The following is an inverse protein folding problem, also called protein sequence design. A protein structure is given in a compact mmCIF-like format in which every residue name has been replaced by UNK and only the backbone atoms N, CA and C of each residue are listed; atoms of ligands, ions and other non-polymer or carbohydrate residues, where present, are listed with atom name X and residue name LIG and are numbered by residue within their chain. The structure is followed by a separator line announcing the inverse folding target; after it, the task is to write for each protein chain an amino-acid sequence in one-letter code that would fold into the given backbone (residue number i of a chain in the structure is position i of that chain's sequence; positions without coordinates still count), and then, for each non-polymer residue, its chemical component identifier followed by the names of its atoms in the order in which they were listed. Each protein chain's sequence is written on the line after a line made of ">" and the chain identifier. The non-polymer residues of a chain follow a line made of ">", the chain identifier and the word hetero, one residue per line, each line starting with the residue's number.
data_IF_685055232868
#
_entry.id   IF_685055232868
#
_cell.length_a   1.000
_cell.length_b   1.000
_cell.length_c   1.000
_cell.angle_alpha   90.00
_cell.angle_beta   90.00
_cell.angle_gamma   90.00
#
_symmetry.space_group_name_H-M   'P 1'
#
loop_
_entity.id
_entity.type
_entity.pdbx_description
1 polymer ?
#
# COMPACT_ATOMS: atom_id res chain seq x y z
N UNK A 1 25.81 -19.71 -18.15
CA UNK A 1 25.37 -18.43 -18.79
C UNK A 1 24.95 -17.91 -17.50
N UNK A 2 23.61 -18.55 -16.78
CA UNK A 2 22.81 -18.35 -16.00
C UNK A 2 22.85 -17.90 -14.48
N UNK A 3 24.34 -18.68 -14.07
CA UNK A 3 24.71 -18.11 -12.93
C UNK A 3 25.62 -17.59 -12.89
N UNK A 4 26.02 -16.91 -13.74
CA UNK A 4 26.69 -15.04 -14.12
C UNK A 4 25.47 -14.11 -14.21
N UNK A 5 24.61 -14.69 -14.90
CA UNK A 5 23.44 -13.26 -14.94
C UNK A 5 23.16 -13.18 -13.15
N UNK A 6 22.62 -13.97 -12.72
CA UNK A 6 22.03 -14.48 -11.50
C UNK A 6 22.66 -13.48 -10.29
N UNK A 7 24.07 -14.04 -10.39
CA UNK A 7 25.32 -13.05 -9.73
C UNK A 7 25.27 -11.52 -9.71
N UNK A 8 25.00 -11.54 -11.27
CA UNK A 8 25.25 -9.84 -11.54
C UNK A 8 24.22 -9.26 -11.31
N UNK A 9 22.82 -9.99 -11.48
CA UNK A 9 21.32 -9.12 -11.34
C UNK A 9 21.59 -9.03 -9.92
N UNK A 10 21.95 -9.29 -8.76
CA UNK A 10 22.13 -8.80 -7.15
C UNK A 10 22.66 -7.95 -7.43
N UNK A 11 23.83 -7.41 -7.81
CA UNK A 11 24.53 -6.50 -7.45
C UNK A 11 23.55 -4.93 -8.34
N UNK A 12 23.58 -5.19 -9.60
CA UNK A 12 22.20 -4.45 -10.48
C UNK A 12 21.27 -4.25 -9.07
N UNK A 13 20.60 -5.01 -9.06
CA UNK A 13 19.25 -4.45 -8.13
C UNK A 13 19.78 -3.59 -6.64
N UNK A 14 20.57 -4.41 -6.17
CA UNK A 14 21.37 -3.30 -4.63
C UNK A 14 21.67 -1.95 -5.43
N UNK A 15 22.42 -1.60 -6.57
CA UNK A 15 22.66 -0.66 -6.91
C UNK A 15 21.61 0.39 -7.07
N UNK A 16 20.71 -0.67 -8.06
CA UNK A 16 19.20 0.36 -8.45
C UNK A 16 18.41 0.54 -6.94
N UNK A 17 18.28 0.16 -6.32
CA UNK A 17 18.09 0.44 -4.95
C UNK A 17 18.39 1.82 -3.89
N UNK A 18 19.99 1.26 -4.16
CA UNK A 18 20.55 2.75 -3.44
C UNK A 18 20.49 3.68 -3.78
N UNK A 19 20.32 3.84 -5.28
CA UNK A 19 20.15 5.31 -6.27
C UNK A 19 18.89 5.83 -5.90
N UNK A 20 17.90 4.50 -5.65
CA UNK A 20 16.01 4.94 -5.54
C UNK A 20 16.23 5.59 -4.18
N UNK A 21 16.40 5.24 -3.42
CA UNK A 21 16.70 5.54 -1.84
C UNK A 21 16.92 7.23 -1.59
N UNK A 22 18.75 7.50 -2.50
CA UNK A 22 19.39 8.41 -2.42
C UNK A 22 18.34 9.44 -3.08
N UNK A 23 17.63 8.94 -4.01
CA UNK A 23 16.51 10.09 -4.87
C UNK A 23 15.32 10.55 -3.87
N UNK A 24 14.83 9.66 -2.84
CA UNK A 24 14.29 9.86 -2.19
C UNK A 24 14.34 10.62 -1.25
N UNK A 25 16.30 10.83 -0.71
CA UNK A 25 16.27 11.92 0.24
C UNK A 25 16.29 13.10 -0.49
N UNK A 26 16.67 13.14 -1.75
CA UNK A 26 17.20 14.31 -2.45
C UNK A 26 16.01 15.19 -2.86
N UNK A 27 14.92 14.53 -3.14
CA UNK A 27 13.03 15.25 -3.28
C UNK A 27 13.22 16.13 -1.93
N UNK A 28 13.69 15.74 -1.03
CA UNK A 28 13.27 16.97 -0.22
C UNK A 28 14.48 17.99 0.61
N UNK A 29 15.45 17.64 -0.23
CA UNK A 29 16.35 19.30 -0.68
C UNK A 29 16.20 19.79 -1.64
N UNK A 30 15.51 19.29 -2.93
CA UNK A 30 14.95 20.70 -4.23
C UNK A 30 13.71 21.27 -3.82
N UNK A 31 13.61 22.45 -3.23
CA UNK A 31 12.40 23.26 -3.50
C UNK A 31 11.87 23.94 -5.25
N UNK A 32 12.07 23.07 -5.73
CA UNK A 32 11.98 24.04 -7.04
C UNK A 32 11.00 22.65 -7.94
N UNK A 33 10.06 23.12 -7.72
CA UNK A 33 8.67 21.76 -8.70
C UNK A 33 9.22 21.47 -10.06
N UNK A 34 9.84 21.85 -10.61
CA UNK A 34 10.25 21.94 -12.18
C UNK A 34 11.14 20.60 -11.74
N UNK A 35 12.27 20.86 -10.86
CA UNK A 35 13.23 19.67 -10.71
C UNK A 35 12.55 18.77 -10.27
N UNK A 36 11.52 18.40 -9.57
CA UNK A 36 10.90 17.65 -8.54
C UNK A 36 10.10 16.35 -9.83
N UNK A 37 9.46 17.15 -11.02
CA UNK A 37 9.12 16.07 -11.86
C UNK A 37 10.15 15.10 -12.62
N UNK A 38 11.48 15.39 -12.68
CA UNK A 38 12.31 14.44 -13.27
C UNK A 38 13.16 13.42 -12.18
N UNK A 39 12.98 14.04 -11.17
CA UNK A 39 13.24 13.21 -10.10
C UNK A 39 11.94 11.92 -9.90
N UNK A 40 10.57 12.43 -10.00
CA UNK A 40 9.48 11.32 -10.19
C UNK A 40 9.64 10.43 -11.03
N UNK A 41 9.93 10.18 -12.47
CA UNK A 41 9.88 10.22 -13.74
C UNK A 41 11.19 8.89 -13.56
N UNK A 42 12.19 9.59 -13.07
CA UNK A 42 13.73 8.63 -12.80
C UNK A 42 13.26 7.43 -11.79
N UNK A 43 12.57 7.55 -10.57
CA UNK A 43 12.23 6.70 -9.82
C UNK A 43 11.21 5.45 -10.60
N UNK A 44 10.44 5.99 -11.22
CA UNK A 44 9.36 5.01 -12.08
C UNK A 44 10.50 4.35 -12.80
N UNK A 45 11.41 4.73 -13.54
CA UNK A 45 12.77 3.85 -14.13
C UNK A 45 13.42 3.00 -13.28
N UNK A 46 13.37 3.42 -12.01
CA UNK A 46 14.60 2.43 -11.14
C UNK A 46 13.05 1.36 -10.97
N UNK A 47 11.93 1.85 -10.29
CA UNK A 47 11.05 0.84 -10.15
C UNK A 47 11.11 -0.11 -11.12
N UNK A 48 10.78 0.13 -12.08
CA UNK A 48 10.34 -0.91 -13.45
C UNK A 48 11.77 -1.90 -14.06
N UNK A 49 12.70 -1.12 -13.53
CA UNK A 49 14.17 -1.66 -13.72
C UNK A 49 14.27 -3.06 -13.01
N UNK A 50 14.19 -2.30 -11.36
CA UNK A 50 14.37 -3.24 -10.50
C UNK A 50 13.56 -4.56 -10.71
N UNK A 51 12.38 -4.06 -11.16
CA UNK A 51 11.32 -5.55 -11.05
C UNK A 51 11.88 -6.32 -12.32
N UNK A 52 11.94 -5.47 -13.52
CA UNK A 52 12.73 -6.67 -14.77
C UNK A 52 13.75 -7.48 -14.26
N UNK A 53 14.64 -6.80 -13.70
CA UNK A 53 15.77 -7.75 -13.19
C UNK A 53 15.43 -8.85 -12.20
N UNK A 54 14.31 -8.85 -10.85
CA UNK A 54 14.16 -9.48 -9.98
C UNK A 54 13.51 -10.54 -10.94
N UNK A 55 12.19 -10.62 -11.58
CA UNK A 55 11.60 -11.69 -12.28
C UNK A 55 12.40 -11.89 -13.32
N UNK A 56 13.35 -11.35 -13.95
CA UNK A 56 14.30 -12.40 -15.00
C UNK A 56 15.11 -13.28 -14.13
N UNK A 57 15.85 -12.55 -13.29
CA UNK A 57 16.33 -13.90 -12.26
C UNK A 57 15.63 -15.08 -12.01
N UNK A 58 14.25 -14.61 -11.15
CA UNK A 58 13.51 -15.96 -10.76
C UNK A 58 13.07 -16.64 -12.11
N UNK A 59 13.06 -16.12 -13.89
CA UNK A 59 12.78 -17.20 -14.47
C UNK A 59 13.75 -17.78 -14.67
N UNK A 60 14.83 -16.80 -15.18
CA UNK A 60 16.37 -17.80 -15.02
C UNK A 60 16.75 -18.65 -14.49
N UNK A 61 16.43 -19.16 -13.24
CA UNK A 61 16.80 -19.86 -12.27
C UNK A 61 15.72 -21.23 -12.26
N UNK A 62 14.45 -21.35 -12.89
CA UNK A 62 13.80 -22.17 -13.01
C UNK A 62 13.86 -22.96 -13.82
N UNK A 63 14.92 -22.89 -14.75
CA UNK A 63 15.75 -23.78 -15.72
C UNK A 63 14.43 -24.28 -16.36
N UNK A 64 14.85 -25.56 -17.39
CA UNK A 64 14.05 -25.76 -18.46
C UNK A 64 12.63 -26.16 -18.39
N UNK A 65 12.01 -26.15 -16.88
CA UNK A 65 10.89 -25.79 -17.22
C UNK A 65 9.81 -24.61 -17.69
N UNK A 66 9.30 -24.78 -18.82
CA UNK A 66 8.31 -24.04 -19.65
C UNK A 66 7.06 -23.72 -18.84
N UNK A 67 7.51 -22.76 -17.74
CA UNK A 67 6.37 -22.29 -16.82
C UNK A 67 6.06 -20.63 -16.87
N UNK A 68 5.07 -20.33 -17.52
CA UNK A 68 4.85 -18.61 -17.92
C UNK A 68 4.20 -18.24 -17.10
N UNK A 69 4.44 -19.15 -15.41
CA UNK A 69 3.69 -17.83 -14.42
C UNK A 69 4.44 -16.80 -14.17
N UNK A 70 5.34 -17.22 -14.41
CA UNK A 70 6.59 -15.73 -13.87
C UNK A 70 6.10 -14.60 -14.75
N UNK A 71 6.40 -14.71 -15.98
CA UNK A 71 6.54 -13.82 -17.40
C UNK A 71 4.95 -13.19 -16.89
N UNK A 72 3.98 -13.95 -16.66
CA UNK A 72 2.60 -13.39 -16.44
C UNK A 72 2.34 -12.56 -15.24
N UNK A 73 2.54 -12.97 -14.07
CA UNK A 73 2.89 -12.20 -12.96
C UNK A 73 3.32 -10.76 -13.32
N UNK A 74 4.94 -11.22 -13.95
CA UNK A 74 5.39 -9.91 -14.29
C UNK A 74 4.86 -8.93 -14.92
N UNK A 75 4.47 -9.34 -16.11
CA UNK A 75 3.50 -8.44 -16.74
C UNK A 75 1.74 -7.65 -16.24
N UNK A 76 1.61 -8.70 -15.60
CA UNK A 76 0.28 -7.88 -14.41
C UNK A 76 0.75 -7.66 -13.48
N UNK A 77 1.70 -7.29 -13.17
CA UNK A 77 2.49 -6.80 -12.10
C UNK A 77 2.83 -5.13 -12.71
N UNK A 78 3.31 -4.90 -13.79
CA UNK A 78 3.80 -4.27 -14.32
C UNK A 78 2.48 -3.43 -14.96
N UNK A 79 1.62 -3.71 -15.03
CA UNK A 79 0.49 -2.83 -15.75
C UNK A 79 -0.50 -2.90 -14.65
N UNK A 80 -0.38 -3.66 -13.75
CA UNK A 80 -1.10 -3.23 -12.46
C UNK A 80 -0.47 -1.44 -11.67
N UNK A 81 0.58 -1.79 -11.63
CA UNK A 81 1.54 -0.58 -11.27
C UNK A 81 1.51 1.05 -11.82
N UNK A 82 1.55 0.74 -13.27
CA UNK A 82 1.21 1.62 -14.62
C UNK A 82 0.03 2.16 -13.98
N UNK A 83 -0.95 1.01 -13.89
CA UNK A 83 -2.43 1.60 -13.90
C UNK A 83 -2.64 2.54 -12.42
N UNK A 84 -2.28 2.43 -11.78
CA UNK A 84 -1.90 2.82 -9.98
C UNK A 84 -1.41 4.05 -10.15
N UNK A 85 -0.18 4.06 -10.94
CA UNK A 85 0.20 5.88 -11.15
C UNK A 85 -0.22 6.26 -12.12
N UNK A 86 -0.62 6.00 -13.16
CA UNK A 86 -1.75 7.50 -14.28
C UNK A 86 -2.52 7.27 -13.78
N UNK A 87 -3.23 6.66 -12.93
CA UNK A 87 -4.83 6.58 -12.14
C UNK A 87 -4.93 7.76 -11.55
N UNK A 88 -3.87 7.45 -10.35
CA UNK A 88 -3.66 8.73 -9.22
C UNK A 88 -3.28 10.02 -9.46
N UNK A 89 -2.34 10.12 -10.76
CA UNK A 89 -1.60 11.23 -11.45
C UNK A 89 -2.47 11.86 -11.97
N UNK A 90 -3.35 11.40 -12.74
CA UNK A 90 -4.69 12.02 -13.56
C UNK A 90 -5.72 12.50 -12.84
N UNK A 91 -6.46 12.03 -11.58
CA UNK A 91 -7.39 11.74 -11.20
C UNK A 91 -7.07 12.95 -9.59
N UNK A 92 -6.25 12.90 -9.04
CA UNK A 92 -5.70 13.76 -8.04
C UNK A 92 -4.14 14.37 -7.98
N UNK A 93 -4.54 15.86 -9.28
CA UNK A 93 -3.10 16.56 -9.10
C UNK A 93 -2.34 16.51 -8.23
N UNK A 94 -3.19 16.66 -6.73
CA UNK A 94 -2.39 17.30 -6.03
C UNK A 94 -1.68 16.02 -4.79
N UNK A 95 -1.56 15.33 -5.29
CA UNK A 95 -1.38 13.55 -4.36
C UNK A 95 0.33 13.58 -4.60
N UNK A 96 0.46 13.68 -3.52
CA UNK A 96 2.01 13.30 -3.12
C UNK A 96 3.27 12.33 -3.80
N UNK A 97 3.82 12.71 -5.03
CA UNK A 97 4.49 11.72 -6.09
C UNK A 97 5.09 11.16 -5.36
N UNK A 98 5.85 11.28 -4.14
CA UNK A 98 7.03 10.69 -3.46
C UNK A 98 6.91 9.62 -2.68
N UNK A 99 4.98 9.76 -2.28
CA UNK A 99 4.46 8.66 -1.22
C UNK A 99 3.97 7.81 -2.16
N UNK A 100 3.69 7.69 -3.27
CA UNK A 100 3.03 6.99 -4.61
C UNK A 100 3.90 6.35 -4.80
N UNK A 101 5.00 6.97 -5.44
CA UNK A 101 6.44 6.17 -5.55
C UNK A 101 6.54 5.09 -4.90
N UNK A 102 6.98 5.73 -3.93
CA UNK A 102 7.17 5.05 -2.58
C UNK A 102 6.63 3.38 -2.35
N UNK A 103 5.17 3.93 -2.34
CA UNK A 103 3.75 2.62 -1.89
C UNK A 103 4.08 1.53 -2.96
N UNK A 104 4.16 2.03 -4.98
CA UNK A 104 3.98 0.80 -5.88
C UNK A 104 5.86 0.30 -5.74
N UNK A 105 7.28 1.07 -5.15
CA UNK A 105 8.29 0.23 -4.73
C UNK A 105 8.30 -1.04 -3.47
N UNK A 106 7.27 -0.95 -3.19
CA UNK A 106 6.78 -1.56 -1.63
C UNK A 106 6.32 -2.10 -2.26
N UNK A 107 5.20 -2.49 -2.75
CA UNK A 107 4.04 -3.28 -4.02
C UNK A 107 4.80 -3.91 -4.09
N UNK A 108 5.61 -3.51 -5.16
CA UNK A 108 6.28 -4.25 -6.33
C UNK A 108 7.82 -5.26 -5.70
N UNK A 109 8.43 -4.90 -4.56
CA UNK A 109 9.30 -5.52 -3.48
C UNK A 109 8.58 -6.65 -3.59
N UNK A 110 7.13 -6.39 -2.74
CA UNK A 110 6.53 -7.49 -2.01
C UNK A 110 5.57 -8.62 -2.98
N UNK A 111 5.55 -8.46 -4.27
CA UNK A 111 5.38 -9.60 -5.07
C UNK A 111 6.43 -10.08 -5.64
N UNK A 112 7.71 -9.48 -6.05
CA UNK A 112 8.74 -10.09 -6.45
C UNK A 112 8.98 -11.24 -5.10
N UNK A 113 8.96 -10.99 -3.74
CA UNK A 113 9.07 -11.80 -2.63
C UNK A 113 8.46 -12.83 -2.63
N UNK A 114 6.82 -12.52 -2.53
CA UNK A 114 5.57 -13.82 -2.81
C UNK A 114 5.93 -14.46 -3.72
N UNK A 115 6.28 -14.35 -5.35
CA UNK A 115 6.46 -14.77 -6.47
C UNK A 115 7.73 -15.89 -6.16
N UNK A 116 8.83 -15.39 -5.56
CA UNK A 116 10.05 -16.49 -4.92
C UNK A 116 9.45 -17.47 -3.79
N UNK A 117 8.54 -16.95 -3.11
CA UNK A 117 8.35 -18.12 -2.00
C UNK A 117 7.10 -19.20 -2.48
N UNK A 118 6.11 -18.31 -2.92
CA UNK A 118 4.92 -19.12 -3.23
C UNK A 118 4.33 -18.41 -4.38
N UNK A 119 3.88 -18.93 -5.44
CA UNK A 119 3.52 -17.94 -6.88
C UNK A 119 2.23 -17.68 -6.60
N UNK A 120 1.40 -18.88 -5.70
CA UNK A 120 0.09 -18.89 -5.67
C UNK A 120 -0.53 -17.81 -4.52
N UNK A 121 0.24 -17.52 -3.43
CA UNK A 121 0.42 -16.56 -2.77
C UNK A 121 0.20 -14.56 -3.28
N UNK A 122 1.25 -14.77 -4.13
CA UNK A 122 1.28 -13.53 -5.22
C UNK A 122 0.70 -13.39 -5.96
N UNK A 123 0.00 -14.14 -6.68
CA UNK A 123 -1.84 -14.24 -7.39
C UNK A 123 -2.51 -13.26 -6.41
N UNK A 124 -2.76 -14.24 -5.78
CA UNK A 124 -3.71 -14.09 -4.89
C UNK A 124 -3.84 -12.46 -4.27
N UNK A 125 -1.84 -12.16 -3.59
CA UNK A 125 -1.69 -10.68 -3.59
C UNK A 125 -2.24 -9.37 -4.79
N UNK A 126 -1.84 -9.93 -6.18
CA UNK A 126 -2.22 -9.34 -7.11
C UNK A 126 -3.63 -9.09 -6.86
N UNK A 127 -4.79 -9.79 -6.66
CA UNK A 127 -5.91 -9.70 -6.87
C UNK A 127 -6.75 -8.63 -5.31
N UNK A 128 -5.74 -9.27 -4.51
CA UNK A 128 -6.57 -8.12 -3.02
C UNK A 128 -5.47 -6.56 -3.84
N UNK A 129 -4.48 -6.63 -4.27
CA UNK A 129 -4.06 -4.98 -4.64
C UNK A 129 -5.24 -4.42 -5.29
N UNK A 130 -5.61 -5.59 -6.27
CA UNK A 130 -6.43 -4.79 -7.83
C UNK A 130 -7.47 -3.66 -6.80
N UNK A 131 -8.54 -5.04 -5.92
CA UNK A 131 -9.04 -4.91 -5.07
C UNK A 131 -9.11 -3.61 -4.12
N UNK A 132 -7.84 -3.72 -3.34
CA UNK A 132 -7.88 -2.35 -2.09
C UNK A 132 -7.50 -1.12 -3.50
N UNK A 133 -7.35 -1.05 -4.30
CA UNK A 133 -6.63 0.00 -5.16
C UNK A 133 -8.14 0.61 -5.62
N UNK A 134 -8.81 -0.33 -6.58
CA UNK A 134 -11.02 0.34 -6.46
C UNK A 134 -11.21 0.81 -5.43
N UNK A 135 -11.29 0.30 -4.15
CA UNK A 135 -11.31 0.29 -3.21
C UNK A 135 -10.96 1.79 -2.65
N UNK A 136 -9.81 2.21 -2.52
CA UNK A 136 -9.07 3.37 -2.31
C UNK A 136 -9.87 4.47 -3.06
N UNK A 137 -9.77 4.21 -4.45
CA UNK A 137 -10.48 5.26 -5.41
C UNK A 137 -11.71 5.87 -5.17
N UNK A 138 -12.70 5.04 -4.99
CA UNK A 138 -14.17 5.19 -4.43
C UNK A 138 -14.24 5.86 -3.28
N UNK A 139 -13.35 5.39 -1.84
CA UNK A 139 -12.94 6.18 -0.72
C UNK A 139 -13.06 7.58 -1.27
N UNK A 140 -11.94 8.04 -1.83
CA UNK A 140 -11.56 9.31 -2.20
C UNK A 140 -12.63 9.82 -2.87
N UNK A 141 -13.57 9.04 -3.78
CA UNK A 141 -14.48 10.00 -4.58
C UNK A 141 -15.66 10.18 -4.06
N UNK A 142 -15.83 8.97 -3.14
CA UNK A 142 -17.49 9.36 -2.32
C UNK A 142 -16.71 10.07 -0.82
N UNK A 143 -15.20 11.07 -0.40
CA UNK A 143 -15.23 12.06 0.36
C UNK A 143 -15.32 13.05 -0.34
N UNK A 144 -15.29 13.23 -1.72
CA UNK A 144 -14.88 14.65 -2.32
C UNK A 144 -16.52 15.09 -2.40
N UNK A 145 -17.28 14.18 -2.96
CA UNK A 145 -18.95 14.76 -3.21
C UNK A 145 -19.97 14.15 -2.03
N UNK A 146 -19.00 14.09 -1.19
CA UNK A 146 -20.18 13.71 0.37
C UNK A 146 -20.17 14.88 1.39
N UNK A 147 -20.38 15.85 1.22
CA UNK A 147 -20.39 17.07 1.82
C UNK A 147 -20.81 16.29 3.69
N UNK A 148 -21.39 15.37 3.77
CA UNK A 148 -21.97 14.43 5.17
C UNK A 148 -21.03 14.29 6.12
N UNK A 149 -20.02 13.18 5.19
CA UNK A 149 -19.28 12.19 5.89
C UNK A 149 -18.40 13.10 6.89
N UNK A 150 -18.27 14.57 6.83
CA UNK A 150 -17.28 15.46 7.85
C UNK A 150 -18.75 15.37 9.13
N UNK A 151 -19.69 15.32 9.13
CA UNK A 151 -20.75 15.45 10.24
C UNK A 151 -20.68 14.20 11.07
N UNK A 152 -20.20 12.94 10.39
CA UNK A 152 -20.34 11.46 10.55
C UNK A 152 -19.67 11.17 11.59
N UNK A 153 -19.09 11.74 12.08
CA UNK A 153 -17.70 11.47 13.47
C UNK A 153 -18.06 10.44 14.26
N UNK A 154 -19.35 10.55 14.94
CA UNK A 154 -19.49 10.19 15.90
C UNK A 154 -19.83 8.59 15.43
N UNK A 155 -20.10 8.37 14.17
CA UNK A 155 -20.96 7.17 13.81
C UNK A 155 -19.37 6.47 13.65
N UNK A 156 -18.01 7.00 13.17
CA UNK A 156 -17.12 6.50 13.01
C UNK A 156 -16.70 5.97 14.42
N UNK A 157 -17.04 6.66 15.53
CA UNK A 157 -16.53 6.39 16.69
C UNK A 157 -17.10 4.92 17.27
N UNK A 158 -18.26 4.79 17.09
CA UNK A 158 -19.21 3.47 17.79
C UNK A 158 -18.83 2.92 16.62
N UNK A 159 -18.53 2.44 15.09
CA UNK A 159 -18.86 1.90 14.41
C UNK A 159 -16.84 1.10 14.76
N UNK A 160 -16.11 2.22 14.88
CA UNK A 160 -15.12 1.34 15.13
C UNK A 160 -14.70 0.88 16.56
N UNK A 161 -15.63 1.05 17.92
CA UNK A 161 -15.46 0.36 19.13
C UNK A 161 -16.40 -0.38 19.16
N UNK A 162 -17.47 -0.81 18.39
CA UNK A 162 -17.92 -1.71 18.28
C UNK A 162 -17.69 -2.94 17.36
N UNK A 163 -16.87 -2.30 16.44
CA UNK A 163 -15.82 -3.57 15.53
C UNK A 163 -14.69 -3.98 16.36
N UNK A 164 -14.09 -3.71 17.64
CA UNK A 164 -13.18 -4.12 18.11
C UNK A 164 -14.06 -4.99 19.35
N UNK A 165 -14.94 -4.60 19.66
CA UNK A 165 -15.79 -5.28 20.55
C UNK A 165 -16.01 -6.62 20.25
N UNK A 166 -16.97 -6.84 18.85
CA UNK A 166 -17.01 -7.94 18.15
C UNK A 166 -15.44 -8.88 18.16
N UNK A 167 -14.44 -8.18 18.07
CA UNK A 167 -13.02 -8.99 17.69
C UNK A 167 -13.12 -9.33 19.32
N UNK A 168 -12.70 -8.47 19.90
CA UNK A 168 -12.64 -9.34 21.84
C UNK A 168 -13.45 -10.51 22.12
N UNK A 169 -14.87 -10.67 21.88
CA UNK A 169 -15.89 -11.43 21.93
C UNK A 169 -15.71 -12.40 21.16
N UNK A 170 -15.53 -12.67 19.33
CA UNK A 170 -15.33 -13.40 18.65
C UNK A 170 -14.19 -13.56 17.89
N UNK A 171 -13.28 -13.14 18.50
CA UNK A 171 -11.97 -13.09 17.72
C UNK A 171 -11.12 -14.44 18.14
N UNK A 172 -10.07 -15.33 16.95
CA UNK A 172 -9.50 -16.05 17.41
C UNK A 172 -8.17 -16.00 17.60
N UNK A 173 -8.07 -16.73 18.77
CA UNK A 173 -6.33 -16.36 19.63
C UNK A 173 -5.18 -17.09 17.95
N UNK A 174 -4.49 -15.77 17.69
CA UNK A 174 -3.50 -16.13 16.75
C UNK A 174 -2.55 -15.51 17.19
N UNK A 175 -1.30 -16.43 17.21
CA UNK A 175 0.09 -16.16 18.41
C UNK A 175 -0.31 -15.27 19.24
N UNK A 176 -1.23 -15.86 20.06
CA UNK A 176 -0.95 -15.52 21.46
C UNK A 176 -2.24 -14.07 21.96
N UNK A 177 -2.51 -13.54 20.64
CA UNK A 177 -3.49 -12.06 20.59
C UNK A 177 -5.11 -12.63 20.09
N UNK A 178 -5.95 -12.23 20.34
CA UNK A 178 -7.12 -12.36 19.65
C UNK A 178 -7.56 -11.15 18.88
N UNK A 179 -6.53 -11.01 17.83
CA UNK A 179 -6.94 -9.93 16.72
C UNK A 179 -7.68 -10.41 15.46
N UNK A 180 -8.23 -11.67 15.04
CA UNK A 180 -8.55 -11.70 13.77
C UNK A 180 -9.67 -12.68 13.98
N UNK A 181 -10.72 -12.49 12.49
CA UNK A 181 -11.91 -13.27 12.60
C UNK A 181 -11.54 -14.51 11.14
N UNK A 182 -11.72 -15.51 11.64
CA UNK A 182 -11.78 -16.40 10.13
C UNK A 182 -12.46 -17.17 9.96
N UNK A 183 -12.71 -16.93 8.32
CA UNK A 183 -14.01 -17.20 8.32
C UNK A 183 -13.74 -18.04 6.70
N UNK A 184 -14.02 -19.12 6.37
CA UNK A 184 -13.54 -20.26 5.43
C UNK A 184 -12.80 -20.10 4.97
N UNK A 185 -11.31 -20.11 5.93
CA UNK A 185 -9.84 -19.43 5.21
C UNK A 185 -9.48 -18.26 4.98
N UNK A 186 -10.15 -17.91 5.31
CA UNK A 186 -9.71 -16.03 5.05
C UNK A 186 -9.90 -15.48 6.27
N UNK A 187 -8.70 -14.90 6.39
CA UNK A 187 -8.24 -14.57 8.16
C UNK A 187 -8.86 -13.02 7.80
N UNK A 188 -9.84 -12.11 8.17
CA UNK A 188 -9.94 -10.88 8.32
C UNK A 188 -9.29 -10.45 9.99
N UNK A 189 -8.36 -8.95 9.63
CA UNK A 189 -8.02 -8.39 10.96
C UNK A 189 -9.14 -7.21 11.05
N UNK A 190 -10.06 -7.19 11.76
CA UNK A 190 -10.75 -5.96 11.95
C UNK A 190 -10.11 -4.72 12.90
N UNK A 191 -9.03 -4.85 12.89
CA UNK A 191 -8.21 -3.45 13.27
C UNK A 191 -7.74 -2.73 12.57
N UNK A 192 -7.34 -3.73 10.93
CA UNK A 192 -7.11 -2.79 9.98
C UNK A 192 -8.33 -1.39 9.36
N UNK A 193 -9.54 -2.02 9.08
CA UNK A 193 -10.18 -0.94 9.02
C UNK A 193 -11.01 -0.16 10.26
N UNK A 194 -10.88 -0.41 11.69
CA UNK A 194 -10.87 0.20 12.75
C UNK A 194 -9.71 1.34 12.38
N UNK A 195 -8.27 1.51 12.11
CA UNK A 195 -7.51 2.59 12.25
C UNK A 195 -8.00 3.78 11.14
N UNK A 196 -9.00 2.94 10.15
CA UNK A 196 -8.89 3.78 9.18
C UNK A 196 -10.29 5.16 9.37
N UNK A 197 -11.25 4.05 10.23
CA UNK A 197 -12.58 4.69 11.08
C UNK A 197 -12.26 5.60 12.25
N UNK A 198 -10.80 5.56 12.57
CA UNK A 198 -10.33 6.57 13.48
C UNK A 198 -9.78 7.70 13.19
N UNK A 199 -9.09 7.53 11.79
CA UNK A 199 -8.69 8.47 11.21
C UNK A 199 -9.77 9.36 10.08
N UNK A 200 -11.14 9.05 9.68
CA UNK A 200 -12.45 9.87 9.87
C UNK A 200 -12.93 10.19 11.14
N UNK A 201 -12.55 9.78 12.06
CA UNK A 201 -12.81 10.45 13.25
C UNK A 201 -12.64 11.31 13.90
N UNK A 202 -10.72 11.52 13.26
CA UNK A 202 -9.94 12.66 13.94
C UNK A 202 -10.07 13.99 13.14
N UNK A 203 -10.23 13.45 11.99
CA UNK A 203 -10.03 14.34 10.89
C UNK A 203 -11.93 14.92 10.60
N UNK A 204 -13.10 14.58 11.40
CA UNK A 204 -14.26 14.90 11.08
C UNK A 204 -14.06 16.53 12.79
N UNK A 205 -13.56 15.81 13.48
CA UNK A 205 -13.29 16.83 14.44
C UNK A 205 -12.62 17.52 15.10
N UNK A 206 -11.31 16.96 14.40
CA UNK A 206 -10.52 18.67 14.24
C UNK A 206 -10.33 18.93 13.14
N UNK A 207 -10.78 19.15 11.97
CA UNK A 207 -11.63 20.04 10.88
C UNK A 207 -12.30 21.19 11.21
N UNK A 208 -13.29 21.42 12.73
CA UNK A 208 -13.85 22.67 12.64
C UNK A 208 -12.81 23.33 14.10
N UNK A 209 -12.85 24.78 14.06
CA UNK A 209 -12.44 25.28 15.42
C UNK A 209 -12.58 24.60 16.52
N UNK A 210 -11.07 23.77 16.91
CA UNK A 210 -10.94 23.00 18.63
C UNK A 210 -11.06 23.98 19.57
N UNK A 211 -12.12 24.14 20.18
CA UNK A 211 -12.12 24.33 21.44
C UNK A 211 -11.40 23.38 22.92
N UNK A 212 -10.69 23.70 24.12
CA UNK A 212 -10.34 22.49 25.00
C UNK A 212 -10.78 21.84 25.40
N UNK A 213 -12.75 22.06 25.61
CA UNK A 213 -13.18 20.70 25.37
C UNK A 213 -13.49 19.67 24.42
N UNK A 214 -13.17 20.38 23.06
CA UNK A 214 -13.71 19.06 22.14
C UNK A 214 -11.96 18.62 22.07
N UNK A 215 -10.79 19.43 22.31
CA UNK A 215 -9.76 18.05 22.45
C UNK A 215 -9.93 17.01 23.64
N UNK A 216 -10.09 17.36 24.61
CA UNK A 216 -10.02 16.63 25.45
C UNK A 216 -11.34 15.26 24.85
N UNK A 217 -12.60 15.70 24.29
CA UNK A 217 -13.58 14.92 24.06
C UNK A 217 -12.92 13.78 22.67
N UNK A 218 -12.31 14.75 21.69
CA UNK A 218 -11.89 13.74 21.15
C UNK A 218 -10.81 12.83 21.21
N UNK A 219 -9.68 13.14 22.53
CA UNK A 219 -8.71 12.24 23.27
C UNK A 219 -9.47 11.02 23.91
N UNK A 220 -10.44 10.99 24.30
CA UNK A 220 -11.20 10.36 25.33
C UNK A 220 -11.65 9.04 24.18
N UNK A 221 -12.28 9.41 22.81
CA UNK A 221 -12.62 8.41 22.02
C UNK A 221 -11.67 8.22 21.27
N UNK A 222 -10.43 8.53 21.08
CA UNK A 222 -9.25 8.19 20.59
C UNK A 222 -8.93 7.25 21.35
N UNK A 223 -8.80 7.16 22.72
CA UNK A 223 -8.43 5.89 23.71
C UNK A 223 -9.35 5.29 23.33
N UNK A 224 -10.78 5.38 23.35
CA UNK A 224 -11.55 4.16 23.12
C UNK A 224 -11.37 2.95 22.06
N UNK A 225 -10.37 3.68 20.65
CA UNK A 225 -9.95 2.98 19.45
C UNK A 225 -8.62 2.40 19.91
N UNK A 226 -7.96 2.61 21.14
CA UNK A 226 -6.42 1.91 21.36
C UNK A 226 -6.31 0.56 22.53
#
# INVERSE_FOLDING_TARGET
>A
MEIWFSELSKYIISVLMVIYTLECFLAFSYKKERKNTLFYVRQWFYLFAVQFFAFFTLYVKQGEREDYTYPAIYIVTQLLLILILSCTHLMYEQCNRLLLNNMCMLLGIGIIMLTRLATTKAVRQLMIMTVSFLLGLLVVFLMEKGKNFRKMGILYLLVGVLLLAVVLVLGNVTSGSKLSLTFRGITFQPSEPVKLLFLFYLASFLAEKTDFKRVVLVSIGAAAHV
#
